data_IF_375057924417
#
_entry.id   IF_375057924417
#
_cell.length_a   1.000
_cell.length_b   1.000
_cell.length_c   1.000
_cell.angle_alpha   90.00
_cell.angle_beta   90.00
_cell.angle_gamma   90.00
#
_symmetry.space_group_name_H-M   'P 1'
#
loop_
_entity.id
_entity.type
_entity.pdbx_description
1 polymer ?
#
# COMPACT_ATOMS: atom_id res chain seq x y z
N UNK A 1 -28.51 -8.84 -4.00
CA UNK A 1 -27.86 -8.12 -3.44
C UNK A 1 -26.14 -8.85 -3.11
N UNK A 2 -24.86 -8.08 -3.76
CA UNK A 2 -23.67 -9.29 -3.78
C UNK A 2 -23.13 -9.10 -2.05
N UNK A 3 -23.09 -10.78 -1.89
CA UNK A 3 -23.10 -10.91 -0.40
C UNK A 3 -21.39 -9.85 0.09
N UNK A 4 -21.58 -9.48 1.06
CA UNK A 4 -20.48 -8.46 1.75
C UNK A 4 -19.65 -9.90 2.13
N UNK A 5 -18.24 -9.67 1.47
CA UNK A 5 -17.32 -10.77 1.77
C UNK A 5 -16.32 -10.40 2.61
N UNK A 6 -16.01 -8.69 3.45
CA UNK A 6 -14.78 -8.51 4.09
C UNK A 6 -15.59 -7.67 5.22
N UNK A 7 -15.44 -7.73 6.29
CA UNK A 7 -15.90 -6.67 6.90
C UNK A 7 -15.76 -5.42 6.89
N UNK A 8 -16.48 -4.00 7.11
CA UNK A 8 -16.10 -3.12 6.58
C UNK A 8 -16.95 -1.94 8.48
N UNK A 9 -15.91 -1.32 9.03
CA UNK A 9 -16.10 -0.50 10.06
C UNK A 9 -16.24 0.50 9.60
N UNK A 10 -16.92 1.16 9.93
CA UNK A 10 -17.46 2.88 9.96
C UNK A 10 -16.68 3.41 11.21
N UNK A 11 -15.50 4.50 10.94
CA UNK A 11 -14.53 5.01 12.72
C UNK A 11 -15.72 5.82 13.01
N UNK A 12 -15.70 6.30 13.89
CA UNK A 12 -16.23 7.59 14.33
C UNK A 12 -15.20 8.98 14.82
N UNK A 13 -14.23 8.40 15.19
CA UNK A 13 -12.95 9.21 15.92
C UNK A 13 -11.79 8.74 15.21
N UNK A 14 -10.44 10.13 15.67
CA UNK A 14 -9.25 9.26 15.64
C UNK A 14 -8.97 8.22 16.97
N UNK A 15 -9.33 8.79 18.05
CA UNK A 15 -9.26 7.71 19.41
C UNK A 15 -9.90 6.82 19.28
N UNK A 16 -10.85 6.09 18.71
CA UNK A 16 -11.58 4.89 17.98
C UNK A 16 -10.33 4.31 17.11
N UNK A 17 -9.68 4.78 15.92
CA UNK A 17 -8.81 4.69 15.53
C UNK A 17 -7.35 3.39 15.82
N UNK A 18 -6.73 4.54 16.98
CA UNK A 18 -5.75 4.55 17.81
C UNK A 18 -5.99 3.38 18.81
N UNK A 19 -7.29 3.21 19.28
CA UNK A 19 -7.71 1.85 20.33
C UNK A 19 -7.79 0.64 19.23
N UNK A 20 -8.30 0.59 18.32
CA UNK A 20 -8.37 -0.43 17.00
C UNK A 20 -6.86 -0.55 16.54
N UNK A 21 -6.26 0.01 16.41
CA UNK A 21 -4.54 0.07 16.16
C UNK A 21 -3.74 -0.34 17.45
N UNK A 22 -4.39 -0.40 18.61
CA UNK A 22 -3.68 -1.20 19.56
C UNK A 22 -4.16 -2.19 19.80
N UNK A 23 -5.02 -2.71 19.55
CA UNK A 23 -5.55 -4.22 19.90
C UNK A 23 -5.04 -5.27 19.12
N UNK A 24 -4.65 -6.47 20.85
CA UNK A 24 -4.07 -7.51 19.83
C UNK A 24 -4.59 -8.18 18.94
N UNK A 25 -5.34 -8.60 18.15
CA UNK A 25 -5.89 -9.00 17.16
C UNK A 25 -5.11 -8.50 15.89
N UNK A 26 -5.00 -7.16 16.13
CA UNK A 26 -4.21 -6.75 14.76
C UNK A 26 -2.77 -6.66 14.96
N UNK A 27 -1.88 -6.50 15.62
CA UNK A 27 -0.49 -6.62 15.66
C UNK A 27 0.10 -7.16 14.78
N UNK A 28 -0.40 -7.94 14.17
CA UNK A 28 0.76 -8.85 13.22
C UNK A 28 0.17 -8.65 11.30
N UNK A 29 -1.13 -7.72 11.54
CA UNK A 29 -1.80 -7.47 10.43
C UNK A 29 -0.75 -6.57 9.12
N UNK A 30 -1.15 -6.47 8.08
CA UNK A 30 -0.65 -5.27 7.03
C UNK A 30 -1.72 -4.64 6.67
N UNK A 31 -1.26 -3.19 6.76
CA UNK A 31 -2.20 -2.10 6.18
C UNK A 31 -2.06 -1.62 4.91
N UNK A 32 -3.20 -0.52 4.43
CA UNK A 32 -2.67 -0.09 3.48
C UNK A 32 -3.85 1.16 3.29
N UNK A 33 -3.26 2.19 3.19
CA UNK A 33 -4.18 3.76 3.47
C UNK A 33 -4.21 4.07 2.19
N UNK A 34 -5.68 4.54 1.71
CA UNK A 34 -6.21 4.97 0.34
C UNK A 34 -7.18 6.18 0.95
N UNK A 35 -7.03 7.27 0.01
CA UNK A 35 -7.76 8.57 0.37
C UNK A 35 -9.08 8.34 -0.22
N UNK A 36 -9.74 7.66 -0.76
CA UNK A 36 -10.73 7.50 -1.12
C UNK A 36 -11.60 6.47 -1.14
N UNK A 37 -12.39 6.35 -0.16
CA UNK A 37 -13.15 5.17 -0.15
C UNK A 37 -13.81 4.53 -1.01
N UNK A 38 -14.13 5.09 -2.26
CA UNK A 38 -14.78 4.02 -3.48
C UNK A 38 -13.08 3.34 -4.32
N UNK A 39 -12.38 3.70 -3.90
CA UNK A 39 -11.45 2.84 -4.73
C UNK A 39 -11.35 1.48 -4.04
N UNK A 40 -10.84 0.57 -5.33
CA UNK A 40 -11.14 -1.31 -5.32
C UNK A 40 -9.23 -1.19 -4.71
N UNK A 41 -9.03 -2.42 -4.53
CA UNK A 41 -7.74 -2.57 -4.49
C UNK A 41 -7.17 -3.51 -5.98
N UNK A 42 -6.75 -2.91 -7.09
CA UNK A 42 -6.64 -3.06 -8.29
C UNK A 42 -5.06 -2.12 -7.89
N UNK A 43 -4.26 -3.32 -8.45
CA UNK A 43 -2.94 -2.95 -8.96
C UNK A 43 -2.36 -1.04 -9.92
N UNK A 44 -1.32 -1.02 -9.76
CA UNK A 44 -1.30 0.17 -10.58
C UNK A 44 -1.16 -0.69 -11.78
N UNK A 45 -0.93 -1.08 -12.06
CA UNK A 45 -0.70 -1.99 -13.80
C UNK A 45 -2.09 -2.17 -14.31
N UNK A 46 -2.90 -2.70 -13.29
CA UNK A 46 -4.47 -3.26 -13.48
C UNK A 46 -5.24 -2.30 -13.96
N UNK A 47 -4.95 -1.18 -13.11
CA UNK A 47 -5.66 0.10 -13.22
C UNK A 47 -5.47 1.07 -14.87
N UNK A 48 -4.27 0.98 -14.93
CA UNK A 48 -3.78 1.53 -16.12
C UNK A 48 -4.75 0.51 -17.22
N UNK A 49 -4.44 -0.82 -17.50
CA UNK A 49 -4.79 -2.13 -18.11
C UNK A 49 -6.38 -1.31 -18.25
N UNK A 50 -7.16 -0.93 -17.49
CA UNK A 50 -8.61 -1.24 -17.43
C UNK A 50 -8.93 0.38 -17.51
N UNK A 51 -7.77 1.21 -17.65
CA UNK A 51 -8.22 2.38 -18.46
C UNK A 51 -8.12 3.13 -20.15
N UNK A 52 -7.13 2.21 -20.27
CA UNK A 52 -6.51 1.81 -21.62
C UNK A 52 -7.57 1.29 -22.95
N UNK A 53 -8.25 0.08 -21.86
CA UNK A 53 -9.11 -0.67 -22.66
C UNK A 53 -8.40 -1.62 -22.53
N UNK A 54 -7.50 -2.71 -22.69
CA UNK A 54 -6.43 -3.52 -23.23
C UNK A 54 -7.26 -4.72 -22.87
N UNK A 55 -6.98 -5.18 -24.18
CA UNK A 55 -7.75 -6.80 -23.81
C UNK A 55 -7.04 -7.58 -22.45
N UNK A 56 -8.03 -8.06 -21.90
CA UNK A 56 -7.82 -8.56 -20.41
C UNK A 56 -7.13 -9.71 -21.12
N UNK A 57 -6.87 -10.70 -22.45
CA UNK A 57 -6.01 -11.82 -22.29
C UNK A 57 -4.86 -11.37 -23.01
N UNK A 58 -4.22 -10.03 -22.82
CA UNK A 58 -2.87 -9.21 -23.58
C UNK A 58 -2.39 -9.24 -22.29
N UNK A 59 -2.87 -8.84 -20.92
CA UNK A 59 -2.27 -8.11 -19.33
C UNK A 59 -1.37 -8.72 -19.78
N UNK A 60 -1.24 -9.97 -19.14
CA UNK A 60 -0.04 -11.02 -18.42
C UNK A 60 1.29 -10.30 -19.76
N UNK A 61 1.11 -10.64 -20.82
CA UNK A 61 1.99 -10.57 -21.86
C UNK A 61 2.53 -8.73 -21.97
N UNK A 62 1.21 -7.55 -21.70
CA UNK A 62 1.84 -6.54 -21.08
C UNK A 62 2.71 -6.55 -20.31
N UNK A 63 2.40 -7.05 -19.18
CA UNK A 63 2.95 -6.84 -17.70
C UNK A 63 4.77 -7.31 -17.88
N UNK A 64 4.61 -8.39 -18.63
CA UNK A 64 5.94 -9.13 -18.83
C UNK A 64 6.70 -7.99 -20.02
N UNK A 65 5.96 -7.16 -21.05
CA UNK A 65 6.91 -6.60 -21.52
C UNK A 65 7.29 -5.08 -20.79
N UNK A 66 6.83 -4.95 -20.23
CA UNK A 66 7.06 -3.73 -19.62
C UNK A 66 8.03 -3.60 -19.09
N UNK A 67 7.79 -5.40 -17.84
CA UNK A 67 9.28 -5.43 -16.88
C UNK A 67 10.24 -5.60 -17.91
N UNK A 68 10.39 -6.39 -18.93
CA UNK A 68 11.61 -6.95 -19.64
C UNK A 68 12.23 -5.29 -20.36
N UNK A 69 11.58 -3.86 -20.94
CA UNK A 69 11.73 -2.89 -20.93
C UNK A 69 12.46 -2.39 -20.13
N UNK A 70 11.58 -2.35 -18.99
CA UNK A 70 12.57 -1.36 -17.63
C UNK A 70 13.90 -2.39 -17.19
N UNK A 71 14.26 -3.62 -17.64
CA UNK A 71 15.05 -4.44 -17.22
C UNK A 71 16.70 -3.51 -17.87
N UNK A 72 15.52 -3.73 -19.11
CA UNK A 72 17.16 -3.56 -20.31
C UNK A 72 17.49 -2.37 -20.14
N UNK A 73 16.50 -1.33 -19.49
CA UNK A 73 17.00 0.27 -20.01
C UNK A 73 17.45 0.82 -18.67
N UNK A 74 16.89 0.00 -17.41
CA UNK A 74 17.58 0.24 -15.96
C UNK A 74 18.73 0.03 -15.59
N UNK A 75 19.23 -0.65 -16.48
CA UNK A 75 20.78 -0.87 -15.86
C UNK A 75 21.47 0.41 -15.99
N UNK A 76 21.25 1.26 -16.90
CA UNK A 76 22.17 2.22 -17.04
C UNK A 76 22.22 3.22 -16.13
N UNK A 77 21.22 3.31 -15.12
CA UNK A 77 20.90 3.83 -13.90
C UNK A 77 21.18 3.57 -12.66
N UNK A 78 21.71 2.19 -12.69
CA UNK A 78 21.30 1.66 -11.37
C UNK A 78 22.92 1.08 -10.77
N UNK A 79 23.49 1.33 -9.69
CA UNK A 79 24.87 1.53 -8.81
C UNK A 79 24.60 -0.38 -8.95
N UNK A 80 23.60 -0.75 -8.20
CA UNK A 80 23.17 -2.61 -7.54
C UNK A 80 21.95 -3.00 -8.83
N UNK A 81 22.62 -3.89 -9.98
CA UNK A 81 21.99 -4.23 -10.47
C UNK A 81 21.16 -5.38 -9.82
N UNK A 82 19.36 -5.67 -9.93
CA UNK A 82 19.39 -7.47 -9.38
C UNK A 82 19.76 -8.08 -9.68
N UNK A 83 19.26 -9.48 -9.68
CA UNK A 83 19.56 -10.92 -10.26
C UNK A 83 18.54 -10.57 -11.60
N UNK A 84 19.04 -11.09 -13.09
CA UNK A 84 18.09 -11.16 -13.88
C UNK A 84 16.84 -11.77 -13.92
N UNK A 85 16.72 -12.98 -12.87
CA UNK A 85 15.88 -13.75 -12.81
C UNK A 85 14.81 -13.58 -11.39
N UNK A 86 15.64 -12.25 -10.70
CA UNK A 86 14.68 -11.98 -9.79
C UNK A 86 13.61 -11.02 -10.20
N UNK A 87 12.45 -11.35 -10.72
CA UNK A 87 11.14 -10.37 -10.87
C UNK A 87 11.02 -9.55 -9.67
N UNK A 88 10.43 -10.24 -8.36
CA UNK A 88 10.21 -9.90 -7.47
C UNK A 88 10.86 -8.02 -7.29
N UNK A 89 11.88 -8.06 -7.44
CA UNK A 89 13.23 -7.15 -6.67
C UNK A 89 13.16 -6.41 -7.60
N UNK A 90 13.02 -7.16 -9.40
CA UNK A 90 12.90 -5.99 -10.20
C UNK A 90 11.58 -5.32 -10.04
N UNK A 91 10.17 -5.65 -9.68
CA UNK A 91 9.18 -4.89 -10.01
C UNK A 91 8.98 -4.27 -8.82
N UNK A 92 9.88 -4.45 -7.51
CA UNK A 92 10.16 -3.76 -6.60
C UNK A 92 10.98 -2.08 -6.73
N UNK A 93 11.85 -2.57 -7.60
CA UNK A 93 12.62 -1.41 -7.95
C UNK A 93 11.75 -0.71 -8.94
N UNK A 94 11.19 -1.09 -9.97
CA UNK A 94 10.20 -0.42 -10.81
C UNK A 94 8.73 -0.10 -10.19
N UNK A 95 8.16 0.01 -9.15
CA UNK A 95 7.47 0.33 -8.08
C UNK A 95 7.80 1.49 -7.27
N UNK A 96 8.92 1.63 -6.49
CA UNK A 96 9.80 2.72 -6.63
C UNK A 96 10.19 4.15 -6.96
N UNK A 97 10.18 3.83 -8.21
CA UNK A 97 10.25 4.56 -9.31
C UNK A 97 8.99 5.01 -9.87
N UNK A 98 8.16 4.80 -9.68
CA UNK A 98 6.64 5.14 -10.03
C UNK A 98 6.00 4.14 -11.20
N UNK A 99 7.21 3.24 -12.37
CA UNK A 99 6.63 2.19 -13.04
C UNK A 99 5.61 1.78 -12.55
N UNK A 100 4.35 1.47 -13.16
CA UNK A 100 3.25 0.65 -13.11
C UNK A 100 3.82 -1.17 -12.59
N UNK A 101 3.50 -1.59 -11.03
CA UNK A 101 3.10 -2.81 -11.39
C UNK A 101 2.15 -3.89 -10.75
N UNK A 102 1.76 -4.95 -10.38
CA UNK A 102 0.65 -5.44 -10.04
C UNK A 102 1.43 -5.46 -8.65
N UNK A 103 2.48 -5.14 -7.90
CA UNK A 103 2.47 -5.07 -6.51
C UNK A 103 1.40 -4.00 -5.96
N UNK A 104 1.07 -4.17 -4.76
CA UNK A 104 -0.05 -2.82 -3.81
C UNK A 104 1.33 -3.01 -2.61
N UNK A 105 1.83 -2.03 -2.07
CA UNK A 105 2.09 -1.42 -0.89
C UNK A 105 1.00 -1.25 0.00
N UNK A 106 1.53 -2.17 0.95
CA UNK A 106 0.96 -2.00 2.19
C UNK A 106 1.95 -2.18 3.68
N UNK A 107 1.74 -2.22 5.01
CA UNK A 107 2.57 -1.49 5.67
C UNK A 107 2.36 -2.53 6.87
N UNK A 108 3.14 -3.30 7.90
CA UNK A 108 3.14 -3.40 9.15
C UNK A 108 2.46 -2.29 10.36
N UNK A 109 2.46 -1.09 9.71
CA UNK A 109 2.13 0.25 10.84
C UNK A 109 0.57 0.63 10.34
N UNK A 110 -0.34 0.49 10.72
CA UNK A 110 -1.18 0.85 11.29
C UNK A 110 -1.44 2.81 11.34
N UNK A 111 -0.53 3.28 11.78
CA UNK A 111 -0.19 4.50 11.80
C UNK A 111 0.56 5.02 10.36
N UNK A 112 1.62 4.45 10.02
CA UNK A 112 1.95 4.72 8.02
C UNK A 112 0.62 4.43 7.24
N UNK A 113 -0.22 3.10 7.33
CA UNK A 113 -1.57 3.55 6.61
C UNK A 113 -2.35 4.67 6.96
N UNK A 114 -2.53 5.11 7.96
CA UNK A 114 -3.43 6.13 8.36
C UNK A 114 -2.72 7.71 7.76
N UNK A 115 -1.75 7.80 7.85
CA UNK A 115 -0.93 8.60 7.26
C UNK A 115 -1.41 8.84 5.73
N UNK A 116 -1.56 7.60 5.15
CA UNK A 116 -1.50 7.41 3.09
C UNK A 116 -2.83 7.42 3.58
N UNK A 117 -3.41 7.26 4.21
CA UNK A 117 -5.33 7.13 4.12
C UNK A 117 -5.53 9.09 4.45
N UNK A 118 -4.94 9.36 5.15
CA UNK A 118 -5.36 10.70 5.44
C UNK A 118 -5.01 11.97 5.21
N UNK A 119 -3.77 11.80 4.31
CA UNK A 119 -2.68 12.77 3.31
C UNK A 119 -3.77 13.15 2.18
N UNK A 120 -3.65 14.16 1.75
CA UNK A 120 -4.56 15.35 0.77
C UNK A 120 -6.13 14.36 0.37
N UNK A 121 -6.68 13.62 1.77
CA UNK A 121 -8.15 13.06 1.55
C UNK A 121 -8.77 14.23 1.73
N UNK A 122 -9.87 14.41 0.59
CA UNK A 122 -11.32 15.31 0.63
C UNK A 122 -12.43 14.61 0.55
N UNK A 123 -12.39 12.94 1.18
CA UNK A 123 -13.81 12.46 1.08
C UNK A 123 -13.44 11.30 2.25
N UNK A 124 -14.36 10.38 2.08
CA UNK A 124 -14.01 9.48 3.29
C UNK A 124 -12.52 8.55 3.18
N UNK A 125 -11.81 8.52 3.69
CA UNK A 125 -10.94 7.83 3.84
C UNK A 125 -10.85 6.23 4.05
N UNK A 126 -9.86 5.41 4.07
CA UNK A 126 -10.23 3.93 4.23
C UNK A 126 -8.88 3.42 4.35
N UNK A 127 -8.25 2.61 5.51
CA UNK A 127 -7.14 2.08 5.89
C UNK A 127 -7.89 -0.10 5.74
N UNK A 128 -7.25 -0.65 4.50
CA UNK A 128 -7.32 -2.00 5.04
C UNK A 128 -6.61 -2.65 6.13
N UNK A 129 -7.38 -3.74 6.25
CA UNK A 129 -6.31 -4.42 7.30
C UNK A 129 -6.42 -5.70 6.30
N UNK A 130 -5.44 -6.32 6.16
CA UNK A 130 -4.92 -7.79 6.11
C UNK A 130 -4.16 -8.96 6.86
N UNK A 131 -4.70 -10.14 7.01
CA UNK A 131 -4.37 -11.14 8.13
C UNK A 131 -3.85 -11.80 6.96
N UNK A 132 -2.26 -11.77 7.26
CA UNK A 132 -1.20 -12.59 6.76
C UNK A 132 -1.09 -14.12 7.27
N UNK A 133 -1.59 -14.48 8.29
CA UNK A 133 -1.70 -15.64 8.37
C UNK A 133 -2.86 -16.44 7.76
N UNK A 134 -3.98 -15.94 7.32
CA UNK A 134 -5.05 -16.25 6.42
C UNK A 134 -4.35 -16.48 5.17
N UNK A 135 -3.58 -15.51 4.76
CA UNK A 135 -3.15 -15.96 3.34
C UNK A 135 -2.32 -17.22 2.79
N UNK A 136 -0.92 -16.87 4.16
CA UNK A 136 -0.27 -18.12 4.14
C UNK A 136 -1.19 -19.37 4.51
N UNK A 137 -1.60 -19.71 4.68
CA UNK A 137 -2.99 -20.54 5.42
C UNK A 137 -3.67 -21.40 3.60
N UNK A 138 -3.80 -19.94 2.87
CA UNK A 138 -4.23 -20.45 1.48
C UNK A 138 -3.39 -21.23 0.55
N UNK A 139 -2.21 -20.44 1.15
CA UNK A 139 -1.20 -21.07 -0.46
C UNK A 139 0.36 -20.53 -0.19
N UNK A 140 0.46 -21.10 1.16
CA UNK A 140 2.52 -21.15 1.57
C UNK A 140 3.11 -21.07 -0.16
N UNK A 141 3.95 -20.26 0.03
CA UNK A 141 5.21 -19.84 -1.21
C UNK A 141 6.23 -19.48 -0.95
N UNK A 142 7.10 -20.32 -0.90
CA UNK A 142 8.27 -20.07 -0.80
C UNK A 142 9.20 -18.88 -2.23
N UNK A 143 9.86 -18.43 -1.90
CA UNK A 143 10.01 -17.22 -2.91
C UNK A 143 11.50 -16.88 -2.87
N UNK A 144 12.25 -17.96 -2.08
CA UNK A 144 13.54 -17.48 -1.20
C UNK A 144 14.64 -17.75 -2.73
N UNK A 145 15.32 -17.82 -3.89
CA UNK A 145 15.66 -17.77 -4.72
C UNK A 145 14.71 -17.37 -6.18
N UNK A 146 16.17 -16.57 -6.91
CA UNK A 146 15.65 -15.85 -8.16
C UNK A 146 14.90 -16.84 -8.88
N UNK A 147 13.64 -16.39 -9.62
CA UNK A 147 13.00 -17.09 -10.61
C UNK A 147 11.66 -17.87 -9.47
N UNK A 148 11.84 -18.23 -8.71
CA UNK A 148 10.44 -18.97 -7.81
C UNK A 148 9.71 -17.99 -7.47
N UNK A 149 9.74 -16.31 -7.80
CA UNK A 149 8.68 -15.36 -7.95
C UNK A 149 7.75 -15.70 -8.77
N UNK A 150 8.79 -16.14 -10.24
CA UNK A 150 8.07 -15.58 -11.52
C UNK A 150 6.90 -17.30 -11.67
N UNK A 151 7.83 -18.26 -11.41
CA UNK A 151 7.25 -19.67 -11.01
C UNK A 151 5.97 -19.84 -10.32
N UNK A 152 6.02 -19.54 -9.51
CA UNK A 152 4.93 -19.37 -8.37
C UNK A 152 3.94 -18.63 -7.84
N UNK A 153 3.87 -17.54 -8.45
CA UNK A 153 3.11 -16.40 -7.90
C UNK A 153 2.98 -15.70 -9.36
N UNK A 154 3.63 -15.02 -10.72
CA UNK A 154 3.49 -14.55 -11.54
C UNK A 154 2.89 -15.54 -12.88
N UNK A 155 3.28 -17.31 -12.78
CA UNK A 155 2.83 -17.90 -13.71
C UNK A 155 1.95 -18.37 -13.22
N UNK A 156 1.13 -18.68 -12.03
CA UNK A 156 0.24 -19.19 -11.59
C UNK A 156 -1.51 -18.57 -12.23
N UNK A 157 -2.16 -19.87 -13.12
CA UNK A 157 -3.25 -19.25 -13.45
C UNK A 157 -4.87 -19.16 -12.17
N UNK A 158 -5.02 -19.63 -11.32
CA UNK A 158 -5.65 -19.79 -9.95
C UNK A 158 -5.39 -18.20 -9.72
N UNK A 159 -6.67 -17.90 -8.94
CA UNK A 159 -6.71 -16.23 -8.34
C UNK A 159 -6.26 -16.84 -6.83
N UNK A 160 -4.98 -16.03 -6.57
CA UNK A 160 -4.68 -16.08 -4.91
C UNK A 160 -4.22 -14.86 -4.75
N UNK A 161 -3.39 -14.21 -3.22
CA UNK A 161 -3.09 -13.05 -3.19
C UNK A 161 -1.52 -14.09 -2.55
N UNK A 162 -0.67 -13.39 -2.45
CA UNK A 162 0.84 -13.59 -1.80
C UNK A 162 1.31 -11.95 -1.41
N UNK A 163 1.72 -12.36 -0.17
CA UNK A 163 2.91 -11.30 0.95
C UNK A 163 3.81 -11.67 0.69
N UNK A 164 4.96 -10.64 0.46
CA UNK A 164 5.74 -11.06 1.52
C UNK A 164 6.73 -9.60 0.67
N UNK A 165 8.10 -9.28 0.75
CA UNK A 165 9.02 -8.51 1.28
C UNK A 165 10.20 -8.71 0.02
N UNK A 166 10.90 -8.49 -0.58
CA UNK A 166 12.18 -7.87 -1.69
C UNK A 166 13.18 -8.45 -0.81
N UNK A 167 14.26 -9.45 -0.72
CA UNK A 167 15.58 -9.55 0.03
C UNK A 167 16.44 -8.28 0.64
N UNK A 168 16.44 -7.33 -0.55
CA UNK A 168 16.51 -5.90 -0.62
C UNK A 168 15.87 -5.06 -0.45
N UNK A 169 15.34 -4.81 0.57
CA UNK A 169 14.40 -3.18 0.81
C UNK A 169 15.31 -2.27 0.80
N UNK A 170 14.67 -0.94 0.02
CA UNK A 170 15.03 -0.03 -0.02
C UNK A 170 14.57 1.00 0.78
N UNK A 171 15.32 2.34 0.72
CA UNK A 171 15.06 3.12 2.16
C UNK A 171 13.65 3.38 2.56
N UNK A 172 12.99 3.67 1.26
CA UNK A 172 11.67 4.01 1.53
C UNK A 172 10.71 2.68 2.25
N UNK A 173 11.21 1.64 1.16
CA UNK A 173 10.01 0.42 2.26
C UNK A 173 11.01 -0.06 3.82
N UNK A 174 12.10 0.27 4.18
CA UNK A 174 12.03 0.28 5.07
C UNK A 174 11.64 1.64 6.30
N UNK A 175 11.57 2.51 5.59
CA UNK A 175 11.25 4.05 6.33
C UNK A 175 9.62 4.05 6.68
N UNK A 176 9.13 3.10 5.57
CA UNK A 176 7.36 2.87 5.56
C UNK A 176 7.08 1.39 6.04
N UNK A 177 7.77 0.84 6.81
CA UNK A 177 7.15 -0.74 7.49
C UNK A 177 6.88 -1.56 6.30
N UNK A 178 7.38 -1.24 5.16
CA UNK A 178 6.39 -1.63 4.17
C UNK A 178 6.77 -3.09 3.80
N UNK A 179 5.30 -3.90 2.94
CA UNK A 179 5.66 -5.31 1.99
C UNK A 179 4.57 -4.94 1.55
N UNK A 180 4.43 -6.37 0.28
CA UNK A 180 3.97 -6.33 -0.47
C UNK A 180 2.81 -7.20 -0.78
N UNK A 181 1.45 -7.08 -0.76
CA UNK A 181 0.38 -7.86 -1.30
C UNK A 181 0.45 -8.28 -3.11
N UNK A 182 0.49 -8.92 -3.51
CA UNK A 182 0.68 -9.60 -4.78
C UNK A 182 -0.47 -10.33 -5.30
N UNK A 183 -1.56 -9.87 -6.03
CA UNK A 183 -2.32 -10.75 -6.77
C UNK A 183 -1.80 -11.56 -7.91
N UNK A 184 -1.89 -12.64 -7.96
CA UNK A 184 -1.54 -14.01 -9.11
C UNK A 184 -2.18 -13.68 -10.48
N UNK A 185 -3.07 -13.06 -10.91
CA UNK A 185 -3.64 -12.74 -11.23
C UNK A 185 -3.93 -10.76 -11.53
N UNK A 186 -4.35 -10.49 -12.62
CA UNK A 186 -4.56 -8.68 -13.25
C UNK A 186 -5.55 -8.15 -13.37
N UNK A 187 -6.60 -8.82 -13.63
CA UNK A 187 -8.02 -9.08 -14.25
C UNK A 187 -9.31 -8.81 -12.71
N UNK A 188 -8.47 -9.07 -11.42
CA UNK A 188 -9.54 -9.07 -10.29
C UNK A 188 -8.77 -8.20 -9.58
N UNK A 189 -9.65 -7.54 -8.12
CA UNK A 189 -8.80 -6.67 -7.58
C UNK A 189 -8.49 -7.85 -6.15
N UNK A 190 -7.82 -7.33 -4.95
CA UNK A 190 -7.19 -8.05 -4.31
C UNK A 190 -8.45 -8.65 -3.13
N UNK A 191 -9.96 -7.43 -2.78
CA UNK A 191 -10.61 -7.76 -2.24
C UNK A 191 -11.78 -9.16 -2.79
N UNK A 192 -11.86 -8.79 -4.02
CA UNK A 192 -12.29 -9.95 -4.99
C UNK A 192 -11.87 -11.87 -4.90
N UNK A 193 -10.53 -11.55 -4.84
CA UNK A 193 -9.79 -12.57 -4.99
C UNK A 193 -10.43 -13.56 -3.38
N UNK A 194 -9.69 -12.39 -2.28
CA UNK A 194 -10.06 -12.72 -0.82
C UNK A 194 -11.14 -13.16 -0.38
N UNK A 195 -12.10 -12.75 -1.22
CA UNK A 195 -14.04 -12.74 -0.87
C UNK A 195 -14.41 -14.32 -0.96
N UNK A 196 -13.06 -15.00 -1.53
CA UNK A 196 -13.24 -16.53 -2.24
C UNK A 196 -12.71 -17.18 -1.15
N UNK A 197 -11.85 -16.39 -0.04
CA UNK A 197 -11.28 -17.46 0.90
C UNK A 197 -12.27 -18.35 1.82
N UNK A 198 -11.87 -19.36 2.44
CA UNK A 198 -12.55 -19.70 3.29
C UNK A 198 -13.33 -18.71 4.72
N UNK A 199 -12.30 -17.96 5.02
CA UNK A 199 -12.98 -16.95 6.01
C UNK A 199 -12.30 -15.49 5.74
N UNK A 200 -13.44 -14.90 4.58
CA UNK A 200 -12.77 -13.90 4.00
C UNK A 200 -13.38 -12.06 5.00
N UNK A 201 -13.65 -12.33 5.99
CA UNK A 201 -14.04 -11.57 6.84
C UNK A 201 -13.06 -11.48 8.28
N UNK A 202 -12.52 -12.60 8.32
CA UNK A 202 -11.12 -12.50 9.55
C UNK A 202 -9.90 -12.56 8.28
N UNK A 203 -9.49 -12.76 7.38
CA UNK A 203 -8.37 -12.42 6.14
C UNK A 203 -8.46 -10.65 5.72
N UNK A 204 -9.45 -9.96 5.43
CA UNK A 204 -9.78 -8.90 4.67
C UNK A 204 -10.86 -7.75 5.57
N UNK A 205 -9.87 -6.61 6.24
CA UNK A 205 -11.20 -5.70 7.22
C UNK A 205 -11.12 -4.24 6.18
N UNK A 206 -11.79 -3.21 5.70
CA UNK A 206 -12.50 -1.95 5.88
C UNK A 206 -12.82 -1.51 6.73
N UNK A 207 -11.91 -0.36 7.17
CA UNK A 207 -11.80 0.50 7.84
C UNK A 207 -12.18 2.10 7.15
N UNK A 208 -13.44 2.49 7.31
CA UNK A 208 -13.78 3.60 7.00
C UNK A 208 -13.14 4.58 7.45
N UNK A 209 -12.61 6.00 7.39
CA UNK A 209 -12.13 6.86 8.53
C UNK A 209 -12.69 8.33 7.31
N UNK A 210 -13.76 8.73 8.18
CA UNK A 210 -14.62 10.09 7.74
C UNK A 210 -13.40 11.59 8.13
N UNK A 211 -13.65 11.65 6.94
CA UNK A 211 -12.45 13.10 6.77
C UNK A 211 -12.81 13.88 7.87
N UNK A 212 -14.14 14.59 7.73
CA UNK A 212 -14.29 15.57 8.49
C UNK A 212 -14.53 15.51 10.05
N UNK A 213 -14.02 14.11 10.74
CA UNK A 213 -13.93 13.94 12.05
C UNK A 213 -12.41 13.43 12.71
N UNK A 214 -12.23 12.87 11.61
CA UNK A 214 -10.59 12.43 11.95
C UNK A 214 -9.72 12.60 11.16
N UNK A 215 -9.50 13.35 9.50
CA UNK A 215 -7.96 14.19 9.20
C UNK A 215 -7.31 15.31 9.69
N UNK A 216 -7.95 15.96 10.27
CA UNK A 216 -7.42 17.01 11.16
C UNK A 216 -6.24 16.70 12.41
N UNK A 217 -7.28 15.91 13.50
CA UNK A 217 -6.71 15.32 14.77
C UNK A 217 -5.67 14.49 14.18
N UNK A 218 -5.87 13.19 13.26
CA UNK A 218 -5.33 12.61 13.24
C UNK A 218 -3.75 12.17 12.44
N UNK A 219 -3.80 13.94 11.26
CA UNK A 219 -2.26 14.22 10.72
C UNK A 219 -1.49 15.00 11.83
N UNK A 220 -2.43 15.86 13.02
CA UNK A 220 -1.70 16.42 13.79
C UNK A 220 -0.91 15.21 14.95
N UNK A 221 -1.29 14.51 15.05
CA UNK A 221 -0.90 13.32 16.27
C UNK A 221 0.07 12.46 15.30
N UNK A 222 0.07 12.07 14.01
CA UNK A 222 0.89 11.78 12.82
C UNK A 222 2.04 12.72 12.64
N UNK A 223 1.79 13.58 12.88
CA UNK A 223 3.35 15.05 12.62
C UNK A 223 4.22 14.69 14.07
N UNK A 224 3.37 14.54 14.95
CA UNK A 224 4.17 14.94 16.53
C UNK A 224 4.68 13.13 16.58
N UNK A 225 3.98 12.55 16.40
CA UNK A 225 4.69 11.23 16.32
C UNK A 225 6.00 10.98 14.76
N UNK A 226 6.08 11.42 14.34
CA UNK A 226 7.21 12.14 13.24
C UNK A 226 7.07 10.95 12.08
N UNK A 227 5.65 10.73 12.12
CA UNK A 227 5.06 10.42 10.64
C UNK A 227 4.58 11.29 9.82
N UNK A 228 5.70 11.81 8.78
CA UNK A 228 5.71 12.75 7.97
C UNK A 228 6.12 12.39 6.36
N UNK A 229 5.69 13.18 5.87
CA UNK A 229 6.09 12.99 4.16
C UNK A 229 7.51 12.68 4.10
N UNK A 230 8.29 13.53 4.86
CA UNK A 230 9.77 13.66 4.78
C UNK A 230 10.12 12.58 5.53
N UNK A 231 9.79 11.90 6.92
CA UNK A 231 10.28 10.70 7.51
C UNK A 231 9.84 9.67 6.37
N UNK A 232 8.68 9.02 6.01
CA UNK A 232 8.29 8.00 5.01
C UNK A 232 8.96 8.03 3.79
N UNK A 233 9.80 9.07 3.09
CA UNK A 233 10.09 9.40 1.89
C UNK A 233 11.57 9.97 1.92
N UNK A 234 12.58 9.46 2.43
CA UNK A 234 14.23 9.90 3.31
C UNK A 234 14.62 10.14 1.91
N UNK A 235 14.31 10.84 0.55
CA UNK A 235 14.59 11.68 -0.20
C UNK A 235 14.68 13.30 -0.37
N UNK A 236 15.16 14.19 -1.01
CA UNK A 236 15.42 15.33 -1.36
C UNK A 236 13.56 15.80 -1.49
N UNK A 237 13.28 14.74 -2.65
CA UNK A 237 11.49 14.82 -3.01
C UNK A 237 10.52 14.88 -2.11
N UNK A 238 10.72 13.87 -1.04
CA UNK A 238 10.21 13.63 0.14
C UNK A 238 10.00 14.57 1.13
N UNK A 239 11.39 15.39 1.09
CA UNK A 239 11.95 16.76 2.14
C UNK A 239 10.63 18.15 1.53
N UNK A 240 11.03 17.98 -0.07
CA UNK A 240 10.68 19.05 -0.70
C UNK A 240 8.95 18.82 -0.42
N UNK A 241 8.55 18.10 -0.71
CA UNK A 241 6.67 17.76 -0.41
C UNK A 241 6.80 18.01 1.06
N UNK A 242 6.93 17.74 2.05
CA UNK A 242 6.77 17.98 3.34
C UNK A 242 7.06 19.73 3.69
N UNK A 243 7.01 20.57 3.09
CA UNK A 243 7.12 21.79 3.36
C UNK A 243 5.69 22.35 2.89
N UNK A 244 4.96 21.54 2.50
CA UNK A 244 3.29 22.07 2.16
C UNK A 244 3.01 21.86 3.58
N UNK A 245 3.46 20.59 4.22
CA UNK A 245 2.28 20.43 5.55
C UNK A 245 3.34 21.23 6.45
N UNK A 246 4.19 21.55 6.73
CA UNK A 246 4.41 22.87 7.60
C UNK A 246 3.77 24.21 7.28
N UNK A 247 3.23 24.28 6.01
CA UNK A 247 1.82 25.58 6.25
C UNK A 247 -0.02 25.06 7.12
N UNK A 248 0.25 23.65 7.04
CA UNK A 248 -0.68 22.93 7.75
C UNK A 248 -0.78 22.82 9.25
N UNK A 249 0.78 21.94 9.53
CA UNK A 249 0.98 21.33 10.64
C UNK A 249 2.64 22.41 11.02
N UNK A 250 2.63 22.20 12.36
CA UNK A 250 3.92 21.93 12.96
C UNK A 250 3.99 21.97 14.19
N UNK A 251 5.04 21.43 14.83
CA UNK A 251 5.00 20.46 16.31
C UNK A 251 4.97 21.65 17.05
N UNK A 252 5.45 22.85 17.03
CA UNK A 252 5.33 24.11 17.92
C UNK A 252 4.10 24.94 18.14
N UNK A 253 3.48 25.25 17.25
CA UNK A 253 2.43 26.04 17.09
C UNK A 253 1.51 25.40 16.13
N UNK A 254 -0.04 26.11 15.97
CA UNK A 254 -0.87 25.90 15.05
C UNK A 254 -0.80 26.99 14.09
N UNK A 255 -0.44 26.78 12.63
CA UNK A 255 0.08 28.19 11.54
C UNK A 255 -1.54 28.26 11.32
N UNK A 256 -2.51 27.94 11.63
CA UNK A 256 -3.80 28.20 10.64
C UNK A 256 -4.44 29.48 12.08
N UNK A 257 -3.80 29.27 13.65
CA UNK A 257 -4.33 30.04 14.64
C UNK A 257 -3.62 31.66 14.06
N UNK A 258 -4.58 32.84 14.35
CA UNK A 258 -3.92 33.95 14.44
C UNK A 258 -3.47 34.45 15.45
N UNK A 259 -1.87 34.56 15.48
CA UNK A 259 -1.26 34.64 16.74
C UNK A 259 -1.15 36.18 17.29
N UNK A 260 -2.38 36.28 18.67
CA UNK A 260 -2.37 37.25 19.21
C UNK A 260 -1.14 38.66 18.57
N UNK A 261 -1.56 39.84 18.77
CA UNK A 261 -0.77 40.92 18.42
C UNK A 261 0.64 40.95 19.93
N UNK A 262 0.25 40.18 20.86
CA UNK A 262 0.99 40.26 22.21
C UNK A 262 1.43 38.63 22.53
N UNK A 263 2.68 38.65 22.54
CA UNK A 263 3.76 37.72 22.48
C UNK A 263 4.93 37.81 21.98
#
# INVERSE_FOLDING_TARGET
MKKKTYDVIRLRSWEEYLELAAESPYHNWAFRGQRDASLSLFSAVSRYLLTFQIDPQSWRAQEDRILRIFKRKAIHFLDHVPDPDDDFEWLALMQDHGAPTRLLDFTWSPYVAAFFALHNATTDAIVWACNPFEIERMKKIDVSRPGDFRKHVLSDSKPFVWLGEPYAMNRRLIAQSGTFLVPSVLDRSIEDILAEYPNPGGTLIKFILPVENIRDKGMRELYKMNITQASLFPDLDGLARSLAYELEFHWAYDPRQKRSPEQ
#
